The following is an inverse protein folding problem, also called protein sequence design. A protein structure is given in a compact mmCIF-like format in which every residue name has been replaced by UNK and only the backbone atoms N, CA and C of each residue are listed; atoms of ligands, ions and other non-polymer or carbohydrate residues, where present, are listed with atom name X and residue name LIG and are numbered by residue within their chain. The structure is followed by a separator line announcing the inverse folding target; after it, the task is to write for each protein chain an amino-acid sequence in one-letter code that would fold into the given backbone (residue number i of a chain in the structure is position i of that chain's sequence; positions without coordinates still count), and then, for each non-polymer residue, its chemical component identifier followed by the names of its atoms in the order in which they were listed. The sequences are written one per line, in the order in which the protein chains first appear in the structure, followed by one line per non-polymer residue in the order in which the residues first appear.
data_IF_984184036882
#
_entry.id   IF_984184036882
#
_cell.length_a   1.000
_cell.length_b   1.000
_cell.length_c   1.000
_cell.angle_alpha   90.00
_cell.angle_beta   90.00
_cell.angle_gamma   90.00
#
_symmetry.space_group_name_H-M   'P 1'
#
loop_
_entity.id
_entity.type
_entity.pdbx_description
1 polymer ?
#
# COMPACT_ATOMS: atom_id res chain seq x y z
N UNK A 1 56.94 -42.37 15.54
CA UNK A 1 56.11 -41.97 14.71
C UNK A 1 54.95 -41.68 15.02
N UNK A 2 53.87 -41.81 16.01
CA UNK A 2 52.52 -41.53 16.59
C UNK A 2 52.74 -40.24 16.90
N UNK A 3 53.51 -39.63 17.84
CA UNK A 3 53.35 -38.73 18.59
C UNK A 3 53.69 -37.22 17.50
N UNK A 4 54.50 -37.47 16.17
CA UNK A 4 54.93 -36.52 14.89
C UNK A 4 53.47 -36.30 13.98
N UNK A 5 52.89 -37.01 13.90
CA UNK A 5 51.35 -37.59 12.89
C UNK A 5 50.10 -36.05 13.99
N UNK A 6 50.35 -36.56 15.34
CA UNK A 6 49.29 -35.93 16.04
C UNK A 6 50.10 -34.39 16.46
N UNK A 7 51.42 -34.28 16.16
CA UNK A 7 51.31 -32.96 16.56
C UNK A 7 51.52 -32.10 14.77
N UNK A 8 51.47 -32.78 13.50
CA UNK A 8 51.55 -32.04 12.52
C UNK A 8 49.30 -32.32 12.43
N UNK A 9 48.50 -32.79 13.24
CA UNK A 9 46.91 -33.14 12.38
C UNK A 9 46.82 -31.52 13.85
N UNK A 10 47.38 -31.20 14.98
CA UNK A 10 47.10 -29.76 15.62
C UNK A 10 47.29 -28.93 15.19
N UNK A 11 48.73 -28.67 14.34
CA UNK A 11 49.02 -27.46 13.64
C UNK A 11 48.20 -27.43 12.40
N UNK A 12 47.59 -28.43 11.59
CA UNK A 12 46.98 -28.39 10.37
C UNK A 12 45.53 -27.92 10.98
N UNK A 13 44.62 -27.92 11.81
CA UNK A 13 43.39 -27.69 12.29
C UNK A 13 43.82 -25.82 13.00
N UNK A 14 44.65 -26.29 13.51
CA UNK A 14 45.12 -24.82 13.86
C UNK A 14 45.29 -23.62 12.81
N UNK A 15 45.39 -23.40 11.82
CA UNK A 15 46.21 -23.33 10.37
C UNK A 15 44.59 -23.35 9.81
N UNK A 16 43.79 -23.96 9.36
CA UNK A 16 42.41 -24.15 9.29
C UNK A 16 41.50 -23.36 9.43
N UNK A 17 41.62 -23.09 11.32
CA UNK A 17 40.63 -22.29 12.12
C UNK A 17 41.12 -20.96 11.90
N UNK A 18 42.66 -20.39 11.90
CA UNK A 18 42.98 -19.05 11.36
C UNK A 18 42.72 -18.88 10.17
N UNK A 19 42.70 -19.83 9.08
CA UNK A 19 42.04 -19.42 8.02
C UNK A 19 40.68 -18.86 8.05
N UNK A 20 39.76 -19.79 8.54
CA UNK A 20 38.47 -19.72 8.92
C UNK A 20 38.38 -18.04 9.51
N UNK A 21 38.85 -17.44 10.10
CA UNK A 21 39.38 -16.12 11.21
C UNK A 21 39.51 -15.26 9.90
N UNK A 22 40.17 -15.17 8.71
CA UNK A 22 40.67 -14.34 8.13
C UNK A 22 39.59 -14.46 6.57
N UNK A 23 38.92 -15.26 6.65
CA UNK A 23 38.22 -15.43 5.34
C UNK A 23 37.16 -13.58 5.34
N UNK A 24 37.36 -12.89 4.69
CA UNK A 24 36.59 -11.51 4.76
C UNK A 24 35.45 -11.95 4.51
N UNK A 25 34.38 -12.00 5.81
CA UNK A 25 33.01 -11.68 5.68
C UNK A 25 33.00 -11.47 4.07
N UNK A 26 32.58 -11.51 3.05
CA UNK A 26 32.34 -10.47 2.38
C UNK A 26 30.87 -9.37 3.12
N UNK A 27 31.09 -8.47 3.18
CA UNK A 27 30.15 -7.18 3.77
C UNK A 27 29.30 -7.51 2.34
N UNK A 28 28.34 -8.01 2.32
CA UNK A 28 26.82 -7.80 1.39
C UNK A 28 26.90 -6.59 1.29
N UNK A 29 27.35 -5.46 0.30
CA UNK A 29 26.80 -4.19 0.11
C UNK A 29 25.26 -4.47 0.09
N UNK A 30 24.89 -3.90 1.25
CA UNK A 30 23.31 -4.32 1.39
C UNK A 30 22.80 -3.31 0.74
N UNK A 31 22.29 -3.50 -0.57
CA UNK A 31 21.51 -1.79 -1.21
C UNK A 31 20.58 -1.02 -0.39
N UNK A 32 20.82 -0.09 0.00
CA UNK A 32 19.79 1.07 0.42
C UNK A 32 18.72 1.45 -0.41
N UNK A 33 17.41 1.53 0.22
CA UNK A 33 16.49 1.48 -1.31
C UNK A 33 15.68 2.57 -0.32
N UNK A 34 15.68 3.73 -0.56
CA UNK A 34 14.07 4.82 -0.11
C UNK A 34 12.96 4.63 -0.54
N UNK A 35 11.79 4.26 -0.15
CA UNK A 35 10.91 4.09 -0.63
C UNK A 35 9.66 5.20 0.17
N UNK A 36 8.93 6.25 -0.67
CA UNK A 36 8.42 7.17 -0.48
C UNK A 36 6.97 6.81 -0.46
N UNK A 37 6.81 6.61 1.10
CA UNK A 37 5.41 5.75 1.68
C UNK A 37 4.52 7.55 1.42
N UNK A 38 3.32 6.61 0.66
CA UNK A 38 1.85 8.46 0.38
C UNK A 38 1.54 8.58 2.22
N UNK A 39 1.66 7.40 2.64
CA UNK A 39 0.37 7.26 4.46
C UNK A 39 0.87 6.50 4.86
N UNK A 40 1.25 6.12 6.53
CA UNK A 40 1.83 4.70 6.68
C UNK A 40 0.33 4.52 7.34
N UNK A 41 0.20 3.24 7.32
CA UNK A 41 -1.08 3.18 7.42
C UNK A 41 -1.36 1.21 7.51
N UNK A 42 -2.35 0.51 8.30
CA UNK A 42 -2.32 -0.25 8.68
C UNK A 42 -3.14 -1.21 7.67
N UNK A 43 -3.29 -0.59 6.74
CA UNK A 43 -3.76 -0.33 5.31
C UNK A 43 -2.77 -1.43 4.28
N UNK A 44 -1.36 -1.46 4.71
CA UNK A 44 0.45 -1.81 3.82
C UNK A 44 0.45 -3.15 4.77
N UNK A 45 -0.26 -3.78 5.47
CA UNK A 45 -0.04 -5.09 5.89
C UNK A 45 1.17 -5.93 5.42
N UNK A 46 0.56 -5.65 4.27
CA UNK A 46 2.04 -6.90 3.42
C UNK A 46 3.58 -6.32 3.71
N UNK A 47 3.58 -5.14 3.25
CA UNK A 47 4.63 -4.56 2.94
C UNK A 47 5.40 -4.49 4.39
N UNK A 48 4.29 -4.62 5.43
CA UNK A 48 5.10 -3.91 6.92
C UNK A 48 5.47 -5.94 7.12
N UNK A 49 4.61 -6.99 7.02
CA UNK A 49 5.38 -8.13 7.01
C UNK A 49 6.48 -8.15 6.42
N UNK A 50 6.44 -7.86 5.19
CA UNK A 50 7.76 -7.91 4.51
C UNK A 50 8.94 -7.43 5.08
N UNK A 51 9.10 -6.38 6.10
CA UNK A 51 9.94 -5.41 6.47
C UNK A 51 9.70 -6.17 8.08
N UNK A 52 8.87 -6.74 8.67
CA UNK A 52 9.09 -7.01 10.14
C UNK A 52 9.94 -9.01 10.39
N UNK A 53 9.37 -9.30 8.74
CA UNK A 53 9.69 -10.99 8.77
C UNK A 53 11.46 -11.09 8.09
N UNK A 54 12.35 -9.66 7.55
CA UNK A 54 13.68 -9.45 7.53
C UNK A 54 13.21 -10.05 5.67
N UNK A 55 12.45 -10.13 5.00
CA UNK A 55 12.05 -10.50 3.67
C UNK A 55 12.95 -9.67 2.83
N UNK A 56 13.00 -8.35 3.36
CA UNK A 56 13.90 -7.48 2.16
C UNK A 56 15.73 -7.96 2.03
N UNK A 57 15.55 -7.93 3.50
CA UNK A 57 17.48 -8.52 3.87
C UNK A 57 17.55 -9.42 3.45
N UNK A 58 16.60 -10.63 3.35
CA UNK A 58 16.95 -12.32 2.66
C UNK A 58 17.61 -12.05 1.03
N UNK A 59 17.00 -10.68 0.56
CA UNK A 59 17.28 -10.24 -0.75
C UNK A 59 18.26 -8.91 -1.27
N UNK A 60 18.87 -9.02 -0.10
CA UNK A 60 19.98 -7.64 0.11
C UNK A 60 19.89 -6.67 -0.02
N UNK A 61 18.62 -6.30 0.35
CA UNK A 61 18.11 -4.89 0.57
C UNK A 61 17.67 -3.88 1.66
N UNK A 62 17.97 -3.26 1.90
CA UNK A 62 17.79 -2.35 3.27
C UNK A 62 16.92 -1.48 2.88
N UNK A 63 15.69 -1.77 3.19
CA UNK A 63 14.63 -0.62 2.81
C UNK A 63 13.83 0.76 3.99
N UNK A 64 14.52 1.28 3.10
CA UNK A 64 14.00 2.79 4.37
C UNK A 64 12.32 3.80 3.75
N UNK A 65 11.26 3.83 4.85
CA UNK A 65 10.35 4.08 4.60
C UNK A 65 10.14 5.60 5.00
N UNK A 66 9.98 6.24 3.68
CA UNK A 66 9.71 7.86 3.95
C UNK A 66 8.14 8.40 3.81
N UNK A 67 8.01 8.80 4.61
CA UNK A 67 6.70 9.48 4.48
C UNK A 67 6.56 10.78 3.91
N UNK A 68 6.06 10.58 2.79
CA UNK A 68 5.83 11.61 1.71
C UNK A 68 3.89 12.08 1.49
N UNK A 69 3.39 12.74 2.60
CA UNK A 69 1.90 12.58 2.17
C UNK A 69 1.45 13.35 1.10
N UNK A 70 1.06 12.67 0.10
CA UNK A 70 0.57 13.00 -1.24
C UNK A 70 1.03 12.39 -2.04
N UNK A 71 0.04 11.96 -2.94
CA UNK A 71 0.29 11.26 -4.20
C UNK A 71 1.45 11.79 -5.25
N UNK A 72 1.07 13.11 -5.28
CA UNK A 72 1.73 14.04 -6.37
C UNK A 72 3.06 14.69 -5.26
N UNK A 73 3.04 14.42 -4.48
CA UNK A 73 4.66 14.63 -3.71
C UNK A 73 5.22 13.35 -3.50
N UNK A 74 4.80 12.36 -3.80
CA UNK A 74 5.59 10.59 -3.66
C UNK A 74 6.35 10.61 -5.12
N UNK A 75 5.31 11.23 -6.39
CA UNK A 75 5.91 11.12 -7.56
C UNK A 75 6.54 11.85 -7.82
N UNK A 76 6.93 13.17 -6.90
CA UNK A 76 7.63 14.19 -7.73
C UNK A 76 9.13 14.00 -6.53
N UNK A 77 9.04 13.12 -5.51
CA UNK A 77 10.08 12.66 -4.61
C UNK A 77 10.84 11.88 -5.83
N UNK A 78 9.90 10.54 -6.78
CA UNK A 78 10.84 9.48 -7.21
C UNK A 78 10.99 10.53 -9.06
N UNK A 79 10.73 10.88 -9.37
CA UNK A 79 10.89 12.03 -10.28
C UNK A 79 12.21 12.66 -9.83
N UNK A 80 12.55 13.28 -8.75
CA UNK A 80 13.10 14.30 -8.37
C UNK A 80 15.00 13.56 -8.09
N UNK A 81 14.72 12.18 -7.64
CA UNK A 81 15.39 11.43 -7.27
C UNK A 81 16.06 11.33 -5.61
N UNK A 82 14.62 11.91 -4.80
CA UNK A 82 15.15 11.81 -3.22
C UNK A 82 14.84 10.43 -3.06
N UNK A 83 13.74 9.32 -3.46
CA UNK A 83 13.58 8.59 -3.13
C UNK A 83 13.74 7.52 -4.68
N UNK A 84 13.93 6.29 -4.64
CA UNK A 84 14.34 5.35 -5.46
C UNK A 84 13.08 4.80 -6.17
N UNK A 85 12.22 4.49 -4.99
CA UNK A 85 10.91 3.66 -5.01
C UNK A 85 9.50 4.86 -4.60
N UNK A 86 8.62 5.03 -5.34
CA UNK A 86 7.04 5.89 -4.90
C UNK A 86 6.64 4.37 -4.18
N UNK A 87 5.15 4.76 -3.34
CA UNK A 87 4.47 3.28 -2.74
C UNK A 87 3.26 4.87 -2.96
N UNK A 88 2.72 4.52 -3.99
CA UNK A 88 1.41 5.36 -3.71
C UNK A 88 -0.10 4.64 -4.68
N UNK A 89 -1.17 5.60 -4.70
CA UNK A 89 -1.68 5.38 -5.83
C UNK A 89 -1.55 5.35 -7.46
N UNK A 90 -1.79 4.40 -8.34
CA UNK A 90 -1.28 4.04 -9.78
C UNK A 90 -1.51 4.85 -10.46
N UNK A 91 -2.65 5.96 -10.44
CA UNK A 91 -3.20 6.71 -11.27
C UNK A 91 -1.96 7.94 -11.05
N UNK A 92 -1.07 7.98 -10.28
CA UNK A 92 0.31 8.62 -10.28
C UNK A 92 0.99 8.35 -11.33
N UNK A 93 1.35 7.10 -11.84
CA UNK A 93 2.28 6.81 -12.89
C UNK A 93 1.37 7.24 -14.33
N UNK A 94 0.24 7.02 -14.28
CA UNK A 94 -0.88 7.48 -15.37
C UNK A 94 -0.61 9.32 -15.45
N UNK A 95 -0.86 9.77 -14.38
CA UNK A 95 -0.61 11.16 -15.17
C UNK A 95 1.09 11.71 -15.31
N UNK A 96 2.45 11.07 -14.71
CA UNK A 96 3.20 11.47 -15.22
C UNK A 96 3.47 11.01 -16.85
N UNK A 97 3.14 9.84 -16.96
CA UNK A 97 2.79 9.22 -18.51
C UNK A 97 1.93 10.23 -19.26
N UNK A 98 1.42 10.85 -19.31
CA UNK A 98 0.12 11.27 -20.09
C UNK A 98 0.76 12.60 -19.95
N UNK A 99 1.40 13.19 -19.04
CA UNK A 99 2.30 14.47 -19.39
C UNK A 99 3.36 14.58 -20.30
N UNK A 100 4.06 13.30 -20.53
CA UNK A 100 4.91 13.50 -21.73
C UNK A 100 6.12 13.48 -21.02
N UNK A 101 6.00 13.06 -19.54
CA UNK A 101 8.26 12.80 -19.35
C UNK A 101 8.36 11.49 -19.74
N UNK A 102 9.51 11.35 -20.17
CA UNK A 102 10.42 11.14 -20.89
C UNK A 102 10.62 9.34 -19.80
N UNK A 103 11.64 9.79 -18.90
CA UNK A 103 11.47 9.01 -17.97
C UNK A 103 10.48 8.92 -16.82
N UNK A 104 9.35 8.46 -17.31
CA UNK A 104 7.90 8.38 -16.74
C UNK A 104 8.11 7.27 -15.79
N UNK A 105 7.23 7.28 -14.69
CA UNK A 105 7.01 6.00 -13.57
C UNK A 105 6.72 5.08 -14.44
N UNK A 106 7.37 3.41 -14.33
CA UNK A 106 6.82 2.45 -14.42
C UNK A 106 6.66 2.19 -12.85
N UNK A 107 5.18 1.08 -13.27
CA UNK A 107 4.69 0.03 -11.87
C UNK A 107 5.29 -1.20 -12.23
N UNK A 108 5.94 -1.88 -11.12
CA UNK A 108 6.63 -3.06 -11.21
C UNK A 108 6.12 -3.79 -10.29
N UNK A 109 4.95 -3.57 -9.44
CA UNK A 109 4.83 -4.32 -8.10
C UNK A 109 3.59 -3.76 -7.30
N UNK A 110 1.87 -4.30 -7.34
CA UNK A 110 0.93 -3.81 -6.45
C UNK A 110 1.13 -4.43 -5.32
N UNK A 111 0.39 -3.87 -4.44
CA UNK A 111 0.25 -4.73 -3.01
C UNK A 111 -1.21 -4.47 -2.62
N UNK A 112 -2.50 -3.44 -2.67
CA UNK A 112 -3.47 -3.46 -2.59
C UNK A 112 -4.33 -3.56 -3.79
N UNK A 113 -5.27 -4.19 -3.94
CA UNK A 113 -6.42 -3.98 -4.89
C UNK A 113 -7.59 -3.82 -4.97
N UNK A 114 -8.27 -3.10 -3.68
CA UNK A 114 -9.55 -2.42 -3.44
C UNK A 114 -8.80 -1.06 -2.70
N UNK A 115 -9.57 -0.28 -2.51
CA UNK A 115 -9.85 0.85 -1.69
C UNK A 115 -9.87 0.51 -0.31
N UNK A 116 -9.24 1.14 0.56
CA UNK A 116 -9.52 0.87 2.41
C UNK A 116 -10.05 1.91 2.82
N UNK A 117 -11.20 2.74 2.19
CA UNK A 117 -11.96 3.19 2.63
C UNK A 117 -13.16 2.78 3.20
N UNK A 118 -13.38 2.93 4.88
CA UNK A 118 -15.41 2.35 5.27
C UNK A 118 -15.97 3.52 4.99
N UNK A 119 -16.89 3.68 5.17
CA UNK A 119 -18.45 4.53 5.05
C UNK A 119 -18.60 4.25 7.05
N UNK A 120 -18.69 5.43 7.15
CA UNK A 120 -18.65 5.91 8.69
C UNK A 120 -20.19 6.68 8.61
N UNK A 121 -20.77 5.89 9.57
CA UNK A 121 -22.14 6.96 10.16
C UNK A 121 -22.27 7.64 11.59
N UNK A 122 -22.87 8.71 11.08
CA UNK A 122 -23.07 9.08 13.23
C UNK A 122 -24.05 7.96 13.98
N UNK A 123 -25.07 7.17 13.46
CA UNK A 123 -25.60 6.53 13.77
C UNK A 123 -25.35 4.84 13.86
N UNK A 124 -25.34 4.11 14.35
CA UNK A 124 -25.55 3.15 14.26
C UNK A 124 -26.60 2.22 13.69
N UNK A 125 -25.98 1.43 12.31
CA UNK A 125 -27.03 0.77 11.00
C UNK A 125 -26.06 -0.33 11.02
N UNK A 126 -27.27 -1.04 12.09
CA UNK A 126 -26.55 -2.90 11.34
C UNK A 126 -26.99 -3.63 9.85
N UNK A 127 -28.18 -2.40 9.20
CA UNK A 127 -29.07 -2.83 7.45
C UNK A 127 -28.82 -1.49 7.01
N UNK A 128 -27.56 -1.16 7.17
CA UNK A 128 -26.88 -0.23 6.12
C UNK A 128 -27.26 -0.20 4.48
N UNK A 129 -27.99 0.67 3.61
CA UNK A 129 -27.93 0.16 2.25
C UNK A 129 -27.51 2.09 1.81
N UNK A 130 -26.84 1.76 0.53
CA UNK A 130 -26.26 2.79 -0.26
C UNK A 130 -27.58 4.20 -0.26
N UNK A 131 -28.85 3.84 -0.63
CA UNK A 131 -29.81 4.50 -0.51
C UNK A 131 -30.19 5.46 0.82
N UNK A 132 -29.84 4.68 1.78
CA UNK A 132 -29.70 5.69 2.94
C UNK A 132 -29.08 7.17 3.00
N UNK A 133 -27.69 7.59 1.64
CA UNK A 133 -27.43 8.24 1.97
C UNK A 133 -28.08 9.43 1.08
N UNK A 134 -29.45 9.38 0.83
CA UNK A 134 -30.02 10.36 -0.23
C UNK A 134 -30.35 10.93 0.81
N UNK A 135 -30.06 12.70 0.08
CA UNK A 135 -30.29 13.55 0.83
C UNK A 135 -29.83 14.12 2.11
N UNK A 136 -28.84 12.99 2.60
CA UNK A 136 -27.72 13.10 3.78
C UNK A 136 -26.55 14.17 3.02
N UNK A 137 -25.40 14.47 4.39
CA UNK A 137 -24.41 15.00 3.64
C UNK A 137 -22.88 14.10 4.00
N UNK A 138 -21.91 13.62 2.95
CA UNK A 138 -20.74 12.90 2.82
C UNK A 138 -19.57 13.49 2.66
N UNK A 139 -18.73 13.43 3.65
CA UNK A 139 -17.42 13.98 3.70
C UNK A 139 -16.67 12.73 2.80
N UNK A 140 -16.03 13.26 1.64
CA UNK A 140 -14.97 12.14 0.97
C UNK A 140 -13.87 12.74 0.78
N UNK A 141 -13.37 13.86 1.25
CA UNK A 141 -12.08 14.41 0.53
C UNK A 141 -12.41 15.46 -0.54
N UNK A 142 -11.44 15.44 -1.12
CA UNK A 142 -11.16 16.36 -2.51
C UNK A 142 -11.57 15.31 -3.41
N UNK A 143 -12.50 16.27 -4.54
CA UNK A 143 -12.96 15.51 -5.86
C UNK A 143 -11.71 15.00 -6.36
N UNK A 144 -11.06 15.58 -6.82
CA UNK A 144 -10.22 14.24 -8.25
C UNK A 144 -8.48 13.60 -7.26
N UNK A 145 -9.36 12.98 -5.71
CA UNK A 145 -8.75 12.20 -5.48
C UNK A 145 -9.12 11.21 -5.42
N UNK A 146 -7.79 9.74 -5.61
CA UNK A 146 -8.54 8.47 -5.57
C UNK A 146 -10.08 8.39 -4.68
N UNK A 147 -9.44 8.90 -3.55
CA UNK A 147 -10.48 8.20 -2.49
C UNK A 147 -11.90 8.82 -2.52
N UNK A 148 -12.35 10.12 -3.12
CA UNK A 148 -13.64 10.36 -3.62
C UNK A 148 -13.69 9.68 -5.06
N UNK A 149 -12.98 9.39 -5.78
CA UNK A 149 -13.56 8.90 -7.05
C UNK A 149 -13.92 7.65 -7.17
N UNK A 150 -13.16 6.90 -5.86
CA UNK A 150 -13.34 5.58 -5.53
C UNK A 150 -15.26 5.47 -4.97
N UNK A 151 -15.43 6.13 -4.07
CA UNK A 151 -17.03 6.57 -3.77
C UNK A 151 -17.78 6.66 -4.70
N UNK A 152 -17.43 7.72 -5.56
CA UNK A 152 -18.59 7.87 -6.88
C UNK A 152 -18.57 6.27 -7.77
N UNK A 153 -17.45 5.91 -8.42
CA UNK A 153 -17.10 4.60 -8.57
C UNK A 153 -18.38 3.56 -8.22
N UNK A 154 -18.66 3.12 -6.61
CA UNK A 154 -18.85 2.65 -5.81
C UNK A 154 -20.64 3.00 -6.23
N UNK A 155 -20.87 4.19 -6.07
CA UNK A 155 -21.97 4.71 -6.12
C UNK A 155 -22.63 3.95 -7.59
N UNK A 156 -21.78 4.37 -8.70
CA UNK A 156 -22.18 4.01 -9.89
C UNK A 156 -22.14 2.93 -10.24
N UNK A 157 -20.98 1.60 -9.33
CA UNK A 157 -21.70 0.06 -9.63
C UNK A 157 -22.72 -0.47 -9.00
N UNK A 158 -23.33 0.06 -7.92
CA UNK A 158 -24.64 -0.25 -7.19
C UNK A 158 -25.62 0.88 -7.71
N UNK A 159 -25.83 1.08 -8.60
CA UNK A 159 -27.21 1.72 -9.65
C UNK A 159 -27.27 3.08 -8.69
N UNK A 160 -26.78 3.72 -7.77
CA UNK A 160 -27.00 5.15 -6.82
C UNK A 160 -27.18 6.30 -7.42
N UNK A 161 -28.09 7.06 -7.20
CA UNK A 161 -28.21 8.21 -8.16
C UNK A 161 -27.30 9.40 -7.13
N UNK A 162 -26.13 9.23 -7.25
CA UNK A 162 -25.03 10.12 -7.05
C UNK A 162 -25.89 11.68 -6.62
N UNK A 163 -26.85 12.71 -7.98
CA UNK A 163 -27.12 13.69 -7.59
C UNK A 163 -28.05 14.05 -6.40
N UNK A 164 -28.55 12.66 -5.47
CA UNK A 164 -29.27 12.55 -4.46
C UNK A 164 -28.88 12.68 -3.27
N UNK A 165 -27.10 12.86 -2.83
CA UNK A 165 -26.40 12.56 -2.01
C UNK A 165 -25.92 14.16 -2.44
N UNK A 166 -25.79 14.80 -1.14
CA UNK A 166 -24.78 15.67 -0.72
C UNK A 166 -23.12 15.66 -0.18
N UNK A 167 -22.73 15.35 -1.85
CA UNK A 167 -21.30 14.62 -1.23
C UNK A 167 -20.22 16.11 -1.06
N UNK A 168 -19.72 16.30 -0.11
CA UNK A 168 -18.86 17.43 0.45
C UNK A 168 -17.73 17.10 -0.11
N UNK A 169 -16.94 17.77 -1.22
CA UNK A 169 -15.50 18.03 -1.56
C UNK A 169 -14.45 18.75 -0.77
N UNK A 170 -14.85 20.02 0.14
CA UNK A 170 -14.34 20.53 0.41
C UNK A 170 -13.18 21.17 1.70
N UNK A 171 -13.32 19.57 2.60
CA UNK A 171 -12.27 19.15 3.34
C UNK A 171 -11.34 18.42 2.76
N UNK A 172 -10.25 19.10 3.40
CA UNK A 172 -9.06 17.82 3.21
C UNK A 172 -8.79 16.74 3.55
N UNK A 173 -8.14 15.90 3.15
CA UNK A 173 -8.04 14.23 3.95
C UNK A 173 -7.72 13.95 5.22
N UNK A 174 -6.69 14.81 5.36
CA UNK A 174 -6.62 14.79 6.55
C UNK A 174 -7.52 15.17 7.41
N UNK A 175 -8.42 16.41 7.71
CA UNK A 175 -9.40 17.28 8.06
C UNK A 175 -10.43 16.39 8.15
N UNK A 176 -10.88 15.42 8.20
CA UNK A 176 -11.86 14.57 7.41
C UNK A 176 -12.36 14.51 9.01
N UNK A 177 -11.80 13.42 9.79
CA UNK A 177 -12.04 12.78 10.76
C UNK A 177 -12.08 13.98 11.82
N UNK A 178 -11.44 15.26 12.05
CA UNK A 178 -12.21 16.06 13.24
C UNK A 178 -13.04 17.07 12.56
N UNK A 179 -13.41 17.15 11.87
CA UNK A 179 -14.82 17.74 10.96
C UNK A 179 -15.73 17.33 11.34
N UNK A 180 -16.09 15.44 10.76
CA UNK A 180 -16.80 14.95 11.62
C UNK A 180 -17.18 14.62 12.95
N UNK A 181 -15.74 14.68 13.95
CA UNK A 181 -16.21 14.82 15.22
C UNK A 181 -16.73 16.13 15.66
N UNK A 182 -16.19 17.34 14.62
CA UNK A 182 -17.32 18.45 15.09
C UNK A 182 -18.58 18.32 14.56
N UNK A 183 -19.35 17.36 14.29
CA UNK A 183 -20.42 17.85 13.41
C UNK A 183 -20.62 17.93 12.55
N UNK A 184 -19.76 18.28 11.48
CA UNK A 184 -20.09 18.55 10.01
C UNK A 184 -20.69 17.17 9.33
N UNK A 185 -21.74 16.55 8.63
CA UNK A 185 -21.86 15.76 7.88
C UNK A 185 -22.62 14.69 8.53
N UNK A 186 -23.61 14.02 7.77
CA UNK A 186 -24.28 12.84 8.46
C UNK A 186 -23.24 11.42 8.45
N UNK A 187 -22.20 11.35 7.02
CA UNK A 187 -21.69 10.35 7.05
C UNK A 187 -20.25 11.14 6.55
N UNK A 188 -18.73 10.18 6.93
CA UNK A 188 -17.89 10.10 6.37
C UNK A 188 -17.35 8.95 5.64
N UNK A 189 -15.85 9.40 4.75
CA UNK A 189 -15.29 7.97 4.15
C UNK A 189 -13.81 8.25 4.92
N UNK A 190 -13.35 7.33 5.57
CA UNK A 190 -12.54 7.17 6.44
C UNK A 190 -10.99 5.82 6.26
N UNK A 191 -10.13 6.04 6.34
CA UNK A 191 -9.36 4.60 6.28
C UNK A 191 -9.05 4.51 7.87
N UNK A 192 -8.73 3.15 8.29
CA UNK A 192 -7.95 2.81 9.43
C UNK A 192 -6.44 3.86 9.27
N UNK A 193 -6.58 4.03 10.65
CA UNK A 193 -6.52 3.56 12.27
C UNK A 193 -8.47 4.90 12.27
N UNK A 194 -8.28 6.06 11.83
CA UNK A 194 -8.94 6.64 11.73
C UNK A 194 -10.74 6.25 11.77
N UNK A 195 -10.90 5.49 11.31
CA UNK A 195 -12.78 4.91 11.40
C UNK A 195 -12.54 4.23 12.75
N UNK A 196 -11.55 3.10 13.25
CA UNK A 196 -11.88 2.85 14.35
C UNK A 196 -11.68 3.29 15.88
N UNK A 197 -10.88 4.36 15.56
CA UNK A 197 -10.97 5.73 16.93
C UNK A 197 -12.08 6.41 16.68
N UNK A 198 -12.89 6.75 15.70
CA UNK A 198 -14.11 7.19 15.87
C UNK A 198 -14.87 6.60 16.52
N UNK A 199 -15.48 4.99 16.06
CA UNK A 199 -16.10 3.97 16.84
C UNK A 199 -16.22 3.67 18.64
N UNK A 200 -14.90 4.08 18.58
CA UNK A 200 -13.95 3.30 20.41
C UNK A 200 -14.71 4.76 20.90
N UNK A 201 -14.24 5.82 19.65
CA UNK A 201 -14.39 7.09 20.72
C UNK A 201 -16.27 7.69 20.79
N UNK A 202 -16.94 7.05 19.79
CA UNK A 202 -18.65 6.95 19.92
C UNK A 202 -19.26 8.04 19.22
N UNK A 203 -18.02 8.46 18.05
CA UNK A 203 -18.51 9.68 17.30
C UNK A 203 -19.21 9.09 16.09
N UNK A 204 -18.77 7.90 15.94
CA UNK A 204 -19.57 6.83 14.36
C UNK A 204 -19.40 5.42 14.67
N UNK A 205 -20.47 5.00 13.68
CA UNK A 205 -20.03 3.40 13.41
C UNK A 205 -19.78 3.24 11.62
N UNK A 206 -18.83 2.31 11.77
CA UNK A 206 -18.30 2.05 10.42
C UNK A 206 -19.62 0.79 9.83
N UNK A 207 -20.30 1.19 9.07
CA UNK A 207 -21.07 0.75 7.77
C UNK A 207 -20.87 0.29 6.59
N UNK A 208 -19.90 0.63 6.07
CA UNK A 208 -19.20 -0.80 4.47
C UNK A 208 -18.06 -0.09 4.38
N UNK A 209 -17.84 -1.27 3.47
CA UNK A 209 -16.67 -0.81 2.63
C UNK A 209 -16.75 -0.13 1.30
N UNK A 210 -16.05 0.68 1.06
CA UNK A 210 -15.75 1.21 -0.06
C UNK A 210 -15.54 0.58 -1.05
N UNK A 211 -14.14 -0.40 -0.95
CA UNK A 211 -13.70 -1.15 -1.23
C UNK A 211 -14.08 -2.08 -2.22
N UNK A 212 -15.27 -3.17 -1.47
CA UNK A 212 -16.15 -4.41 -1.65
C UNK A 212 -16.93 -3.57 -2.54
N UNK A 213 -17.42 -2.17 -2.70
CA UNK A 213 -18.21 -1.25 -4.12
C UNK A 213 -18.00 -1.17 -5.16
N UNK A 214 -16.64 -0.41 -5.15
CA UNK A 214 -16.30 -0.05 -5.92
C UNK A 214 -15.27 -1.31 -6.87
N UNK A 215 -15.29 -2.71 -6.28
CA UNK A 215 -13.77 -3.71 -7.10
C UNK A 215 -12.86 -3.38 -6.72
N UNK A 216 -12.07 -4.23 -7.87
CA UNK A 216 -10.67 -4.35 -8.38
C UNK A 216 -10.23 -3.60 -9.10
N UNK A 217 -8.98 -3.04 -8.36
CA UNK A 217 -8.29 -1.94 -9.31
C UNK A 217 -7.06 -1.97 -8.60
N UNK A 218 -5.72 -1.69 -9.51
CA UNK A 218 -4.10 -1.78 -8.51
C UNK A 218 -4.58 -0.05 -7.63
N UNK A 219 -4.81 -0.44 -6.71
CA UNK A 219 -5.28 0.61 -6.11
C UNK A 219 -3.77 1.75 -5.19
N UNK A 220 -2.93 0.70 -4.45
CA UNK A 220 -1.77 1.29 -4.25
C UNK A 220 -0.83 0.09 -4.82
N UNK A 221 0.51 0.37 -5.38
CA UNK A 221 1.27 -0.07 -6.10
C UNK A 221 2.94 0.64 -6.06
N UNK A 222 4.13 0.03 -6.30
CA UNK A 222 5.04 0.39 -6.11
C UNK A 222 5.14 0.69 -7.84
N UNK A 223 6.16 1.85 -7.99
CA UNK A 223 6.96 2.59 -8.96
C UNK A 223 8.04 3.36 -9.08
N UNK A 224 8.49 2.94 -9.79
CA UNK A 224 10.27 3.74 -10.00
C UNK A 224 9.87 4.63 -11.21
N UNK A 225 10.94 5.49 -11.68
CA UNK A 225 11.65 5.66 -12.85
C UNK A 225 12.23 4.86 -13.89
N UNK A 226 11.74 4.57 -14.84
CA UNK A 226 11.95 4.08 -16.27
C UNK A 226 13.09 3.69 -16.71
N UNK A 227 14.41 4.86 -16.42
CA UNK A 227 15.54 4.50 -16.40
C UNK A 227 16.19 3.42 -14.86
N UNK A 228 15.64 4.43 -13.73
CA UNK A 228 16.22 3.62 -12.59
C UNK A 228 15.33 1.72 -12.90
N UNK A 229 14.54 1.43 -13.18
CA UNK A 229 14.01 0.13 -13.25
C UNK A 229 14.71 -0.59 -14.35
N UNK A 230 15.13 0.01 -15.61
CA UNK A 230 16.11 -0.90 -16.48
C UNK A 230 17.37 -0.89 -15.91
N UNK A 231 18.00 0.02 -15.43
CA UNK A 231 19.47 0.29 -14.55
C UNK A 231 19.59 -0.81 -13.51
N UNK A 232 18.82 -0.88 -12.88
CA UNK A 232 18.30 -2.08 -11.55
C UNK A 232 17.64 -3.23 -11.63
N UNK A 233 17.51 -3.63 -12.68
CA UNK A 233 16.65 -5.09 -12.90
C UNK A 233 16.64 -6.49 -11.71
N UNK A 234 17.30 -6.75 -11.28
CA UNK A 234 17.86 -7.75 -10.71
C UNK A 234 17.53 -7.40 -9.21
N UNK A 235 17.57 -5.86 -8.54
CA UNK A 235 17.49 -5.31 -7.32
C UNK A 235 15.53 -5.12 -7.53
N UNK A 236 15.33 -4.78 -8.50
CA UNK A 236 13.86 -4.68 -8.46
C UNK A 236 12.92 -5.89 -8.78
N UNK A 237 14.07 -7.21 -9.10
CA UNK A 237 13.34 -8.59 -8.99
C UNK A 237 13.30 -8.84 -7.77
N UNK A 238 14.33 -8.45 -6.90
CA UNK A 238 14.48 -8.79 -5.70
C UNK A 238 13.22 -7.92 -4.71
N UNK A 239 13.37 -6.94 -4.74
CA UNK A 239 12.39 -6.59 -4.09
C UNK A 239 10.78 -7.20 -4.48
N UNK A 240 9.96 -7.21 -5.34
CA UNK A 240 9.34 -7.84 -5.81
C UNK A 240 8.79 -9.27 -4.98
N UNK A 241 10.06 -9.80 -5.13
CA UNK A 241 10.47 -11.06 -4.48
C UNK A 241 9.64 -11.10 -2.84
N UNK A 242 10.90 -10.03 -1.85
CA UNK A 242 10.23 -9.49 -0.97
C UNK A 242 8.90 -9.15 -0.70
N UNK A 243 7.86 -8.44 -1.48
CA UNK A 243 6.35 -8.16 -1.65
C UNK A 243 5.78 -9.56 -1.68
N UNK A 244 6.45 -10.38 -2.66
CA UNK A 244 5.51 -11.37 -2.51
C UNK A 244 5.45 -12.41 -1.54
N UNK A 245 6.72 -12.49 -0.93
CA UNK A 245 6.51 -13.07 0.18
C UNK A 245 5.68 -12.82 1.04
N UNK A 246 5.42 -10.91 1.41
CA UNK A 246 4.59 -10.48 2.81
C UNK A 246 3.50 -10.75 1.89
N UNK A 247 2.77 -10.66 1.19
CA UNK A 247 1.44 -10.58 0.31
C UNK A 247 1.13 -12.31 0.85
N UNK A 248 2.01 -13.24 0.40
CA UNK A 248 1.40 -14.34 0.85
C UNK A 248 0.92 -15.04 2.13
N UNK A 249 2.54 -14.45 3.25
CA UNK A 249 2.59 -14.18 4.76
C UNK A 249 1.06 -13.76 5.12
N UNK A 250 0.68 -12.94 4.20
CA UNK A 250 -0.43 -12.00 5.28
C UNK A 250 -1.85 -12.65 5.09
N UNK A 251 -1.84 -13.57 3.44
CA UNK A 251 -2.98 -14.60 3.15
C UNK A 251 -3.10 -15.68 4.14
N UNK A 252 -1.85 -16.39 4.47
CA UNK A 252 -2.01 -17.70 4.94
C UNK A 252 -2.18 -17.22 6.53
N UNK A 253 -1.94 -16.34 7.22
CA UNK A 253 -2.09 -15.98 8.81
C UNK A 253 -2.92 -15.17 9.15
N UNK A 254 -3.63 -15.68 10.21
CA UNK A 254 -4.66 -14.67 11.16
C UNK A 254 -4.45 -13.32 11.61
N UNK A 255 -5.48 -12.42 11.59
CA UNK A 255 -5.42 -11.30 11.86
C UNK A 255 -4.38 -10.82 13.52
N UNK A 256 -4.36 -11.59 14.27
CA UNK A 256 -3.70 -11.84 15.41
C UNK A 256 -2.45 -12.07 15.16
N UNK A 257 -1.89 -12.84 14.21
CA UNK A 257 -0.49 -13.10 14.33
C UNK A 257 0.12 -12.07 13.40
N UNK A 258 -0.69 -11.23 12.45
CA UNK A 258 -0.11 -10.32 11.83
C UNK A 258 0.00 -9.05 12.58
N UNK A 259 -1.08 -8.94 13.31
CA UNK A 259 -1.19 -7.80 14.54
C UNK A 259 0.29 -7.84 15.44
N UNK A 260 0.74 -9.47 15.67
CA UNK A 260 1.77 -8.87 16.24
C UNK A 260 3.37 -8.70 15.90
N UNK A 261 3.23 -9.13 14.55
CA UNK A 261 4.40 -8.80 13.47
C UNK A 261 4.52 -7.61 13.40
N UNK A 262 3.35 -6.92 12.78
CA UNK A 262 3.60 -5.13 12.08
C UNK A 262 3.29 -4.42 13.91
N UNK A 263 3.46 -4.98 15.08
CA UNK A 263 3.22 -3.40 16.13
C UNK A 263 4.29 -3.40 16.29
N UNK A 264 5.57 -3.55 15.71
CA UNK A 264 7.00 -2.02 15.51
C UNK A 264 6.76 -1.10 14.87
N UNK A 265 5.68 -1.54 13.64
CA UNK A 265 5.95 0.06 13.16
C UNK A 265 4.59 0.90 13.56
N UNK A 266 3.56 0.55 14.33
CA UNK A 266 2.25 1.10 15.24
C UNK A 266 2.66 1.41 16.25
N UNK A 267 3.48 2.03 17.07
CA UNK A 267 3.65 1.97 17.89
C UNK A 267 2.25 2.52 19.18
N UNK A 268 1.76 3.58 18.75
CA UNK A 268 0.39 4.20 19.62
C UNK A 268 -1.01 3.59 19.13
N UNK A 269 -0.64 2.01 18.53
CA UNK A 269 -1.84 1.56 18.31
C UNK A 269 -1.98 0.35 18.87
N UNK A 270 -2.86 -0.44 20.01
CA UNK A 270 -3.52 -1.29 20.79
C UNK A 270 -2.80 -2.60 19.98
N UNK A 271 -2.47 -3.33 20.21
CA UNK A 271 -2.53 -5.00 19.43
C UNK A 271 -3.96 -5.22 19.49
N UNK A 272 -4.77 -5.49 20.09
CA UNK A 272 -6.36 -5.54 19.81
C UNK A 272 -6.53 -4.28 18.68
N UNK A 273 -6.38 -3.10 18.72
CA UNK A 273 -6.65 -2.46 17.59
C UNK A 273 -6.19 -2.70 16.15
N UNK A 274 -5.09 -2.81 16.13
CA UNK A 274 -4.07 -3.32 15.20
C UNK A 274 -4.74 -5.24 14.74
N UNK A 275 -5.69 -5.78 15.22
CA UNK A 275 -6.37 -7.31 15.45
C UNK A 275 -7.72 -6.94 14.74
N UNK A 276 -8.08 -6.36 15.07
CA UNK A 276 -9.84 -5.30 14.46
C UNK A 276 -9.45 -4.90 13.28
N UNK A 277 -8.23 -3.56 13.00
CA UNK A 277 -8.52 -3.32 11.54
C UNK A 277 -7.68 -4.04 10.37
N UNK A 278 -6.81 -5.30 10.84
CA UNK A 278 -6.33 -6.06 9.95
C UNK A 278 -7.34 -7.01 9.45
N UNK A 279 -8.33 -7.42 10.30
CA UNK A 279 -9.44 -8.53 10.20
C UNK A 279 -10.85 -7.82 9.52
N UNK A 280 -10.84 -6.11 9.28
CA UNK A 280 -11.74 -5.72 8.56
C UNK A 280 -11.08 -5.72 6.96
N UNK A 281 -9.69 -5.19 6.81
CA UNK A 281 -9.20 -5.20 5.76
C UNK A 281 -9.24 -6.68 5.04
N UNK A 282 -8.99 -7.62 5.91
CA UNK A 282 -9.15 -9.14 5.54
C UNK A 282 -10.59 -9.44 5.06
N UNK A 283 -11.55 -9.12 5.70
CA UNK A 283 -12.31 -8.75 5.47
C UNK A 283 -12.95 -7.84 4.08
N UNK A 284 -12.65 -7.15 4.00
CA UNK A 284 -12.97 -6.71 2.78
C UNK A 284 -12.40 -6.64 1.45
N UNK A 285 -11.27 -8.22 1.37
CA UNK A 285 -10.23 -8.65 0.32
C UNK A 285 -9.38 -7.38 -0.13
N UNK A 286 -8.90 -6.52 0.56
CA UNK A 286 -8.51 -5.46 0.12
C UNK A 286 -6.68 -5.27 -0.87
N UNK A 287 -5.94 -6.98 -0.37
CA UNK A 287 -4.79 -7.35 -0.77
C UNK A 287 -4.90 -7.71 -2.23
N UNK A 288 -3.49 -7.49 -3.12
CA UNK A 288 -3.94 -8.72 -3.81
C UNK A 288 -3.08 -9.97 -3.39
N UNK A 289 -3.13 -11.29 -4.47
CA UNK A 289 -3.05 -12.27 -3.66
C UNK A 289 -0.84 -12.91 -3.96
N UNK A 290 -0.66 -11.61 -4.97
CA UNK A 290 0.92 -12.11 -5.43
C UNK A 290 0.98 -10.34 -6.28
N UNK A 291 2.20 -9.88 -6.61
CA UNK A 291 2.04 -8.09 -6.74
C UNK A 291 2.33 -8.23 -8.29
N UNK A 292 1.48 -9.00 -9.11
CA UNK A 292 1.38 -8.94 -10.58
C UNK A 292 0.21 -8.01 -10.66
N UNK A 293 -0.33 -6.69 -11.88
CA UNK A 293 -1.15 -6.82 -11.93
C UNK A 293 -1.27 -6.70 -13.53
N UNK A 294 -2.41 -7.14 -13.77
CA UNK A 294 -3.09 -7.39 -14.68
C UNK A 294 -3.35 -6.30 -15.85
N UNK A 295 -3.72 -6.36 -17.38
CA UNK A 295 -4.51 -5.19 -17.71
C UNK A 295 -5.20 -4.94 -17.73
N UNK A 296 -6.43 -6.03 -17.39
CA UNK A 296 -8.19 -6.03 -16.97
C UNK A 296 -7.80 -5.09 -15.81
N UNK A 297 -6.83 -5.28 -14.43
CA UNK A 297 -7.04 -4.40 -13.28
C UNK A 297 -6.76 -2.92 -13.37
N UNK A 298 -5.56 -2.83 -14.52
CA UNK A 298 -5.52 -1.53 -14.83
C UNK A 298 -6.66 -0.58 -15.39
N UNK A 299 -7.16 -1.21 -16.40
CA UNK A 299 -8.03 -1.02 -16.97
C UNK A 299 -9.25 0.14 -16.17
N UNK A 300 -9.51 -0.96 -15.29
CA UNK A 300 -10.95 -1.00 -14.24
C UNK A 300 -10.39 0.63 -13.26
N UNK A 301 -9.13 0.90 -13.40
CA UNK A 301 -8.44 2.38 -12.73
C UNK A 301 -8.84 3.17 -13.67
N UNK A 302 -8.47 3.09 -15.41
CA UNK A 302 -8.47 3.85 -16.11
C UNK A 302 -9.92 4.24 -16.76
N UNK A 303 -10.59 3.39 -16.59
CA UNK A 303 -12.19 3.88 -16.64
C UNK A 303 -12.61 4.73 -15.51
N UNK A 304 -12.70 3.99 -14.47
CA UNK A 304 -13.18 5.08 -13.59
C UNK A 304 -12.38 6.57 -13.53
N UNK A 305 -11.01 6.68 -14.22
CA UNK A 305 -10.81 8.14 -14.26
C UNK A 305 -11.14 8.75 -16.11
N UNK A 306 -11.13 8.21 -17.19
CA UNK A 306 -12.16 8.25 -17.90
C UNK A 306 -13.35 9.10 -17.93
N UNK A 307 -14.19 8.13 -16.91
CA UNK A 307 -15.57 8.64 -16.21
C UNK A 307 -15.97 9.74 -15.81
N UNK A 308 -14.34 10.12 -15.25
CA UNK A 308 -14.26 11.48 -14.08
C UNK A 308 -13.76 12.63 -15.22
N UNK A 309 -12.85 12.45 -16.45
CA UNK A 309 -13.05 13.38 -16.95
C UNK A 309 -10.88 13.87 -16.75
N UNK A 310 -10.49 12.58 -16.48
CA UNK A 310 -9.20 12.44 -15.65
C UNK A 310 -8.14 12.06 -17.08
N UNK A 311 -8.56 11.27 -17.84
CA UNK A 311 -7.75 10.57 -18.60
C UNK A 311 -8.47 10.75 -20.13
N UNK A 312 -8.30 10.95 -21.28
CA UNK A 312 -9.07 10.71 -22.10
C UNK A 312 -9.08 9.53 -22.66
N UNK A 313 -8.30 8.70 -23.06
CA UNK A 313 -7.40 7.48 -23.28
C UNK A 313 -6.97 6.60 -22.54
N UNK A 314 -7.04 5.29 -22.84
CA UNK A 314 -5.80 4.27 -21.73
C UNK A 314 -4.70 4.76 -22.89
N UNK A 315 -4.09 4.23 -21.44
CA UNK A 315 -2.38 4.07 -21.80
C UNK A 315 -2.05 2.64 -22.15
N UNK A 316 -0.88 2.28 -22.95
CA UNK A 316 -1.03 1.14 -23.26
C UNK A 316 -0.27 0.50 -22.24
N UNK A 317 -0.60 -0.84 -21.94
CA UNK A 317 -0.61 -1.68 -20.73
C UNK A 317 1.24 -1.67 -20.68
N UNK A 318 1.92 -1.96 -21.77
CA UNK A 318 3.17 -2.54 -21.85
C UNK A 318 4.26 -1.51 -21.39
N UNK A 319 3.62 0.02 -21.63
CA UNK A 319 4.31 0.94 -21.23
C UNK A 319 4.51 1.66 -19.81
N UNK A 320 3.53 1.08 -18.89
CA UNK A 320 2.83 1.49 -17.69
C UNK A 320 3.45 0.29 -16.95
N UNK A 321 3.47 -0.82 -16.72
CA UNK A 321 3.45 -1.90 -16.11
C UNK A 321 4.49 -2.48 -16.26
N UNK A 322 5.63 -3.43 -15.51
CA UNK A 322 5.81 -4.56 -15.87
C UNK A 322 6.10 -5.33 -14.75
N UNK A 323 6.08 -6.95 -14.65
CA UNK A 323 5.25 -7.31 -13.73
C UNK A 323 6.41 -8.84 -14.01
N UNK A 324 6.80 -9.15 -12.49
CA UNK A 324 8.44 -9.91 -12.42
C UNK A 324 7.61 -11.05 -11.84
N UNK A 325 8.07 -12.57 -12.69
CA UNK A 325 7.73 -13.44 -11.77
C UNK A 325 8.32 -13.95 -10.49
#
# INVERSE_FOLDING_TARGET
MKKIYIFIMVITILIISLIAIFIPKTKNNINELKIGEVTHSVFYTPLYVAIENNYFEEENLDVKLILTPGADKVSAAVLSGDVQIGFAGAESAIYVYTKGEKDYLKIFSGLTKRDGQFIISREKNDNFNLEDLYGKEILVGRSSGMPALNFLNALKKQNIDASKIKINYSVDFAALSGTFIGSTGDYVNLFEPNALKLEKEGYGYVVESIGKLSGDMPYTTFYARKNFINSNEDMIKSFVKAINKGLKFTKENDSKTLAKIILPQFPDTSLNDLEIIIDRYKKADSWLDNSYISEKLLENLEDIMIDNNLLDKYVPYNDLIINYE
#
